data_IF_410686137512
#
_entry.id   IF_410686137512
#
_cell.length_a   1.000
_cell.length_b   1.000
_cell.length_c   1.000
_cell.angle_alpha   90.00
_cell.angle_beta   90.00
_cell.angle_gamma   90.00
#
_symmetry.space_group_name_H-M   'P 1'
#
loop_
_entity.id
_entity.type
_entity.pdbx_description
1 polymer ?
#
# COMPACT_ATOMS: atom_id res chain seq x y z
N UNK A 1 -15.25 -0.11 45.79
CA UNK A 1 -14.60 0.83 44.89
C UNK A 1 -13.80 0.83 43.84
N UNK A 2 -14.95 1.72 42.88
CA UNK A 2 -14.59 1.75 41.30
C UNK A 2 -13.70 1.76 41.09
N UNK A 3 -12.66 0.70 40.19
CA UNK A 3 -11.19 0.37 40.52
C UNK A 3 -11.23 1.18 38.54
N UNK A 4 -11.04 2.75 38.70
CA UNK A 4 -10.66 3.19 37.21
C UNK A 4 -9.86 2.23 36.57
N UNK A 5 -10.10 1.60 34.92
CA UNK A 5 -8.84 1.28 34.15
C UNK A 5 -7.84 2.02 33.88
N UNK A 6 -7.59 3.43 34.08
CA UNK A 6 -7.03 4.38 33.66
C UNK A 6 -6.34 5.16 34.64
N UNK A 7 -5.28 6.19 34.57
CA UNK A 7 -4.66 6.84 36.16
C UNK A 7 -4.24 7.83 34.60
N UNK A 8 -4.15 9.65 35.27
CA UNK A 8 -3.77 10.60 34.89
C UNK A 8 -4.90 11.60 34.69
N UNK A 9 -5.04 12.13 33.46
CA UNK A 9 -5.97 13.29 33.34
C UNK A 9 -7.18 12.74 32.41
N UNK A 10 -8.39 13.07 32.49
CA UNK A 10 -9.50 12.23 31.29
C UNK A 10 -8.72 12.60 30.38
N UNK A 11 -9.40 11.51 28.87
CA UNK A 11 -9.06 11.76 27.93
C UNK A 11 -9.62 13.12 26.88
N UNK A 12 -10.18 13.77 27.47
CA UNK A 12 -10.88 14.92 26.74
C UNK A 12 -9.83 16.06 27.13
N UNK A 13 -8.88 15.82 27.99
CA UNK A 13 -8.06 17.03 28.36
C UNK A 13 -6.85 16.90 27.48
N UNK A 14 -6.56 16.21 26.71
CA UNK A 14 -5.85 15.72 25.65
C UNK A 14 -6.12 15.77 24.14
N UNK A 15 -7.46 15.10 23.84
CA UNK A 15 -8.40 15.64 22.27
C UNK A 15 -9.42 16.87 22.75
N UNK A 16 -9.38 18.15 22.48
CA UNK A 16 -9.99 18.92 22.42
C UNK A 16 -10.16 20.21 22.67
N UNK A 17 -10.74 21.26 22.56
CA UNK A 17 -10.89 22.50 22.64
C UNK A 17 -9.92 22.84 24.18
N UNK A 18 -10.00 22.02 25.13
CA UNK A 18 -9.41 22.28 26.32
C UNK A 18 -7.74 21.52 25.95
N UNK A 19 -7.49 20.94 25.11
CA UNK A 19 -6.12 20.65 24.88
C UNK A 19 -5.27 21.97 24.58
N UNK A 20 -4.00 21.39 25.11
CA UNK A 20 -3.06 22.81 24.89
C UNK A 20 -2.44 22.97 24.11
N UNK A 21 -2.81 21.36 23.12
CA UNK A 21 -2.45 21.47 21.49
C UNK A 21 -3.25 21.59 20.53
N UNK A 22 -4.11 22.29 21.23
CA UNK A 22 -5.24 22.17 19.94
C UNK A 22 -5.62 20.99 19.14
N UNK A 23 -7.43 22.02 18.17
CA UNK A 23 -6.86 20.67 17.23
C UNK A 23 -6.73 21.34 15.78
N UNK A 24 -5.72 21.14 15.03
CA UNK A 24 -5.08 21.50 14.15
C UNK A 24 -6.14 21.41 13.10
N UNK A 25 -6.28 21.81 12.52
CA UNK A 25 -7.00 21.55 11.39
C UNK A 25 -6.16 21.04 10.14
N UNK A 26 -5.85 19.75 9.79
CA UNK A 26 -5.07 19.34 8.79
C UNK A 26 -5.10 20.62 7.84
N UNK A 27 -3.92 21.01 7.27
CA UNK A 27 -3.71 21.92 5.97
C UNK A 27 -4.53 21.48 4.85
N UNK A 28 -4.86 21.86 4.14
CA UNK A 28 -5.33 21.61 2.68
C UNK A 28 -4.12 21.17 2.08
N UNK A 29 -4.24 20.22 1.13
CA UNK A 29 -3.12 19.43 0.28
C UNK A 29 -2.72 20.20 -0.99
N UNK A 30 -1.53 21.02 -1.06
CA UNK A 30 -1.17 21.82 -1.86
C UNK A 30 -0.11 21.19 -2.91
N UNK A 31 -0.12 20.85 -4.09
CA UNK A 31 1.04 20.56 -4.38
C UNK A 31 2.62 21.72 -4.27
N UNK A 32 3.87 20.88 -4.05
CA UNK A 32 5.05 22.09 -4.07
C UNK A 32 6.37 21.10 -4.41
N UNK A 33 7.36 21.68 -3.98
CA UNK A 33 8.29 21.22 -4.22
C UNK A 33 8.87 19.87 -3.38
N UNK A 34 8.27 19.84 -2.15
CA UNK A 34 8.25 18.65 -1.40
C UNK A 34 7.00 17.67 -1.35
N UNK A 35 6.02 18.26 -2.01
CA UNK A 35 5.06 17.48 -1.99
C UNK A 35 4.40 17.02 -2.97
N UNK A 36 4.39 15.55 -3.64
CA UNK A 36 3.74 15.70 -4.93
C UNK A 36 2.41 14.85 -4.54
N UNK A 37 1.32 15.24 -5.39
CA UNK A 37 0.05 15.27 -5.58
C UNK A 37 -0.51 14.59 -6.51
N UNK A 38 -0.74 13.52 -7.10
CA UNK A 38 -0.96 12.24 -7.90
C UNK A 38 -2.44 12.75 -8.39
N UNK A 39 -3.53 13.42 -7.68
CA UNK A 39 -4.68 13.42 -8.38
C UNK A 39 -4.99 15.21 -8.34
N UNK A 40 -6.13 15.69 -8.77
CA UNK A 40 -6.13 17.07 -9.49
C UNK A 40 -7.06 17.51 -7.85
N UNK A 41 -6.67 18.78 -7.63
CA UNK A 41 -6.97 19.56 -5.95
C UNK A 41 -7.52 20.81 -7.06
N UNK A 42 -9.28 20.52 -6.66
CA UNK A 42 -9.87 22.16 -7.02
C UNK A 42 -9.61 22.79 -6.32
N UNK A 43 -9.94 24.04 -7.19
CA UNK A 43 -9.45 25.40 -6.70
C UNK A 43 -10.04 25.28 -5.41
N UNK A 44 -11.03 25.11 -4.60
CA UNK A 44 -11.90 24.75 -3.41
C UNK A 44 -10.51 24.23 -2.23
N UNK A 45 -9.78 23.69 -2.90
CA UNK A 45 -8.88 22.66 -1.63
C UNK A 45 -9.53 21.61 -1.12
N UNK A 46 -9.95 21.12 -1.55
CA UNK A 46 -11.28 20.18 -1.14
C UNK A 46 -11.73 19.03 -2.15
N UNK A 47 -10.97 17.62 -2.26
CA UNK A 47 -11.64 16.97 -3.22
C UNK A 47 -13.13 16.84 -2.78
N UNK A 48 -13.87 16.58 -4.24
CA UNK A 48 -15.39 16.01 -3.51
C UNK A 48 -15.35 14.53 -3.11
N UNK A 49 -16.57 15.15 -1.92
CA UNK A 49 -16.71 14.03 -1.05
C UNK A 49 -17.46 12.50 -1.19
N UNK A 50 -18.43 12.92 -2.42
CA UNK A 50 -19.21 11.90 -2.78
C UNK A 50 -18.57 11.05 -4.19
N UNK A 51 -17.16 11.35 -4.90
CA UNK A 51 -16.69 10.37 -6.01
C UNK A 51 -14.84 10.66 -5.80
N UNK A 52 -14.06 9.56 -6.05
CA UNK A 52 -12.48 9.73 -6.38
C UNK A 52 -12.43 11.29 -6.60
N UNK A 53 -11.02 11.42 -6.83
CA UNK A 53 -10.96 12.68 -7.16
C UNK A 53 -10.18 12.08 -8.80
N UNK A 54 -10.18 13.04 -9.64
CA UNK A 54 -9.65 12.60 -10.79
C UNK A 54 -8.15 12.45 -10.78
N UNK A 55 -7.21 11.45 -11.66
CA UNK A 55 -5.72 11.27 -11.50
C UNK A 55 -5.21 12.67 -11.78
N UNK A 56 -3.76 12.98 -11.44
CA UNK A 56 -3.57 14.10 -12.16
C UNK A 56 -2.47 13.79 -13.39
N UNK A 57 -2.83 13.97 -14.57
CA UNK A 57 -1.80 13.73 -15.57
C UNK A 57 -0.55 14.00 -15.87
N UNK A 58 0.68 13.08 -16.43
CA UNK A 58 1.91 13.38 -16.13
C UNK A 58 2.24 12.35 -17.24
N UNK A 59 3.61 12.61 -17.44
CA UNK A 59 4.58 11.35 -18.06
C UNK A 59 4.84 10.63 -17.37
N UNK A 60 5.17 9.34 -17.91
CA UNK A 60 6.08 8.19 -17.54
C UNK A 60 7.65 8.27 -17.39
N UNK A 61 7.71 8.22 -16.39
CA UNK A 61 9.25 8.47 -15.67
C UNK A 61 9.86 6.75 -14.94
N UNK A 62 11.07 6.46 -15.82
CA UNK A 62 11.67 5.03 -15.55
C UNK A 62 12.79 5.78 -14.75
N UNK A 63 13.03 5.96 -14.15
CA UNK A 63 14.60 5.84 -13.37
C UNK A 63 14.64 5.47 -11.95
N UNK A 64 15.79 5.94 -11.36
CA UNK A 64 16.25 5.56 -10.08
C UNK A 64 15.67 6.42 -8.93
N UNK A 65 14.90 7.76 -9.47
CA UNK A 65 14.51 8.38 -8.05
C UNK A 65 12.91 7.96 -8.32
N UNK A 66 12.48 7.41 -9.58
CA UNK A 66 10.57 6.83 -9.26
C UNK A 66 10.57 5.68 -9.38
N UNK A 67 9.38 5.08 -8.82
CA UNK A 67 8.57 3.50 -8.43
C UNK A 67 8.51 3.42 -10.00
N UNK A 68 9.45 2.23 -10.63
CA UNK A 68 9.10 0.91 -11.78
C UNK A 68 8.08 1.02 -11.99
N UNK A 69 6.98 1.17 -12.98
CA UNK A 69 5.75 1.49 -12.81
C UNK A 69 5.43 0.04 -13.73
N UNK A 70 4.58 -1.04 -13.64
CA UNK A 70 4.16 -1.70 -14.41
C UNK A 70 4.09 -1.87 -15.65
N UNK A 71 2.90 -1.01 -15.95
CA UNK A 71 2.52 -0.52 -17.34
C UNK A 71 3.30 0.50 -18.17
N UNK A 72 5.12 0.63 -17.41
CA UNK A 72 5.86 1.34 -18.42
C UNK A 72 6.05 0.83 -19.82
N UNK A 73 6.29 1.95 -20.59
CA UNK A 73 6.51 0.81 -21.80
C UNK A 73 8.09 0.28 -21.46
N UNK A 74 9.01 0.75 -20.50
CA UNK A 74 10.23 0.32 -20.27
C UNK A 74 10.35 -1.02 -19.63
N UNK A 75 9.15 -1.19 -19.05
CA UNK A 75 9.21 -2.82 -18.26
C UNK A 75 9.04 -4.08 -19.48
N UNK A 76 10.03 -4.30 -19.53
CA UNK A 76 10.18 -5.35 -20.48
C UNK A 76 10.64 -6.66 -19.65
N UNK A 77 10.45 -7.93 -21.04
CA UNK A 77 10.33 -9.34 -20.08
C UNK A 77 10.99 -10.21 -21.39
N UNK A 78 11.78 -10.58 -21.21
CA UNK A 78 12.35 -11.99 -22.30
C UNK A 78 11.48 -12.95 -22.35
N UNK A 79 10.89 -13.44 -23.73
CA UNK A 79 10.08 -14.08 -23.91
C UNK A 79 11.14 -15.29 -25.02
N UNK A 80 11.14 -16.55 -24.94
CA UNK A 80 11.12 -17.71 -25.56
C UNK A 80 10.37 -17.55 -26.88
N UNK A 81 11.40 -17.43 -27.68
CA UNK A 81 10.30 -18.36 -29.38
C UNK A 81 9.84 -19.74 -29.43
N UNK A 82 9.45 -19.99 -30.43
CA UNK A 82 9.57 -21.37 -30.97
C UNK A 82 11.15 -21.62 -31.36
N UNK A 83 11.53 -21.11 -31.92
CA UNK A 83 12.94 -21.45 -31.86
C UNK A 83 14.01 -21.31 -31.59
N UNK A 84 13.82 -21.00 -29.75
CA UNK A 84 14.46 -20.73 -28.57
C UNK A 84 15.23 -19.19 -28.29
N UNK A 85 14.94 -18.46 -29.55
CA UNK A 85 15.30 -17.11 -29.81
C UNK A 85 14.94 -16.51 -28.91
N UNK A 86 15.43 -15.74 -27.89
CA UNK A 86 14.89 -14.64 -26.69
C UNK A 86 14.59 -13.19 -27.28
N UNK A 87 13.40 -13.36 -27.06
CA UNK A 87 12.90 -11.48 -27.62
C UNK A 87 12.16 -10.87 -26.39
N UNK A 88 12.73 -9.47 -26.39
CA UNK A 88 12.04 -8.64 -25.06
C UNK A 88 10.68 -8.06 -25.62
N UNK A 89 9.98 -8.50 -25.31
CA UNK A 89 8.45 -8.15 -25.22
C UNK A 89 7.79 -6.92 -24.17
N UNK A 90 6.96 -5.93 -24.26
CA UNK A 90 6.32 -5.31 -22.78
C UNK A 90 5.58 -6.12 -21.90
N UNK A 91 6.20 -6.17 -21.15
CA UNK A 91 5.97 -7.09 -19.96
C UNK A 91 3.99 -6.20 -19.87
N UNK A 92 3.93 -5.11 -19.34
CA UNK A 92 2.28 -5.45 -19.79
C UNK A 92 1.34 -5.82 -20.36
N UNK A 93 1.60 -5.73 -21.54
CA UNK A 93 0.58 -6.85 -22.72
C UNK A 93 0.40 -8.47 -22.28
N UNK A 94 1.65 -8.83 -21.98
CA UNK A 94 2.18 -10.16 -21.06
C UNK A 94 1.00 -9.95 -20.18
N UNK A 95 0.98 -9.08 -18.99
CA UNK A 95 0.10 -8.96 -18.08
C UNK A 95 -1.62 -8.99 -18.64
N UNK A 96 -1.75 -7.94 -19.09
CA UNK A 96 -2.60 -7.88 -19.70
C UNK A 96 -3.33 -8.77 -20.58
N UNK A 97 -2.88 -10.02 -21.46
CA UNK A 97 -2.83 -11.43 -21.86
C UNK A 97 -3.34 -12.13 -20.95
N UNK A 98 -2.73 -12.11 -19.79
CA UNK A 98 -2.79 -13.30 -18.51
C UNK A 98 -4.11 -13.17 -18.02
N UNK A 99 -4.34 -12.20 -17.64
CA UNK A 99 -5.51 -11.04 -16.88
C UNK A 99 -6.74 -10.73 -17.38
N UNK A 100 -7.02 -10.78 -18.62
CA UNK A 100 -7.88 -11.30 -20.03
C UNK A 100 -9.14 -12.82 -20.02
N UNK A 101 -8.24 -13.57 -19.34
CA UNK A 101 -8.76 -14.83 -18.98
C UNK A 101 -9.86 -14.99 -17.73
N UNK A 102 -10.81 -15.57 -17.64
CA UNK A 102 -11.58 -16.08 -16.31
C UNK A 102 -10.36 -16.28 -15.55
N UNK A 103 -10.42 -16.49 -14.33
CA UNK A 103 -9.64 -16.93 -13.30
C UNK A 103 -10.59 -17.07 -12.38
N UNK A 104 -10.70 -19.10 -12.55
CA UNK A 104 -12.06 -19.52 -11.14
C UNK A 104 -10.87 -20.51 -10.02
N UNK A 105 -10.47 -20.50 -9.62
CA UNK A 105 -9.57 -20.84 -8.70
C UNK A 105 -8.40 -20.55 -8.73
N UNK A 106 -7.45 -20.93 -7.18
CA UNK A 106 -6.20 -20.73 -6.57
C UNK A 106 -5.51 -21.37 -7.42
N UNK A 107 -5.48 -22.43 -7.94
CA UNK A 107 -4.00 -22.43 -9.15
C UNK A 107 -4.08 -21.90 -10.25
N UNK A 108 -5.30 -21.51 -11.14
CA UNK A 108 -5.34 -20.78 -12.36
C UNK A 108 -4.82 -18.86 -11.82
N UNK A 109 -5.19 -18.78 -10.36
CA UNK A 109 -4.25 -17.49 -10.14
C UNK A 109 -3.02 -17.48 -10.20
N UNK A 110 -2.34 -18.61 -9.28
CA UNK A 110 -1.13 -18.88 -9.18
C UNK A 110 -0.71 -18.96 -11.04
N UNK A 111 -0.87 -19.40 -11.37
CA UNK A 111 -0.78 -20.12 -12.91
C UNK A 111 -0.42 -18.68 -13.61
N UNK A 112 -1.63 -17.27 -14.11
CA UNK A 112 -1.47 -16.16 -14.41
C UNK A 112 -0.49 -15.61 -13.71
N UNK A 113 -0.48 -15.48 -12.41
CA UNK A 113 1.24 -14.31 -11.75
C UNK A 113 2.34 -15.60 -12.02
N UNK A 114 2.62 -16.71 -12.14
CA UNK A 114 3.83 -16.64 -12.82
C UNK A 114 3.80 -16.77 -14.42
N UNK A 115 3.26 -16.57 -15.22
CA UNK A 115 2.95 -16.37 -16.65
C UNK A 115 3.94 -14.99 -17.12
N UNK A 116 3.96 -14.25 -16.06
CA UNK A 116 4.73 -12.83 -16.98
C UNK A 116 5.97 -12.73 -15.44
N UNK A 117 6.16 -14.20 -14.94
CA UNK A 117 7.19 -14.18 -13.59
C UNK A 117 7.56 -15.28 -13.92
N UNK A 118 8.06 -16.00 -14.84
CA UNK A 118 8.59 -17.23 -15.34
C UNK A 118 9.73 -17.35 -14.52
N UNK A 119 10.60 -16.63 -14.21
CA UNK A 119 11.69 -17.09 -13.72
C UNK A 119 11.93 -17.75 -12.05
N UNK A 120 10.46 -17.67 -11.97
CA UNK A 120 10.53 -18.07 -10.09
C UNK A 120 8.79 -19.32 -10.40
N UNK A 121 9.04 -19.63 -11.77
CA UNK A 121 7.57 -20.99 -11.83
C UNK A 121 8.40 -22.08 -11.03
N UNK A 122 9.44 -22.07 -10.65
CA UNK A 122 10.19 -23.45 -9.98
C UNK A 122 10.07 -22.93 -8.45
N UNK A 123 10.09 -21.79 -8.32
CA UNK A 123 10.49 -21.09 -6.42
C UNK A 123 8.89 -20.78 -6.12
N UNK A 124 7.84 -20.48 -6.46
CA UNK A 124 6.77 -19.66 -6.35
C UNK A 124 5.83 -20.97 -6.11
N UNK A 125 5.13 -21.57 -5.42
CA UNK A 125 4.54 -23.29 -5.19
C UNK A 125 3.17 -22.41 -4.40
N UNK A 126 2.17 -21.02 -3.97
CA UNK A 126 1.44 -20.73 -3.96
C UNK A 126 0.70 -21.37 -2.43
N UNK A 127 1.69 -22.35 -1.49
CA UNK A 127 1.09 -22.89 -0.61
C UNK A 127 0.12 -22.38 -0.26
N UNK A 128 0.22 -21.19 0.61
CA UNK A 128 -0.94 -20.85 1.64
C UNK A 128 -1.88 -20.08 0.62
N UNK A 129 -1.34 -19.67 -0.31
CA UNK A 129 -3.39 -19.51 -1.16
C UNK A 129 -3.93 -20.71 -1.53
N UNK A 130 -3.22 -21.25 -1.97
CA UNK A 130 -4.27 -22.62 -2.18
C UNK A 130 -4.71 -23.11 -0.91
N UNK A 131 -3.95 -23.49 0.54
CA UNK A 131 -4.62 -23.59 1.34
C UNK A 131 -5.75 -22.98 1.71
N UNK A 132 -5.52 -21.83 1.98
CA UNK A 132 -7.19 -20.96 2.22
C UNK A 132 -8.12 -21.03 1.21
N UNK A 133 -8.17 -20.98 0.09
CA UNK A 133 -9.18 -21.37 -0.89
C UNK A 133 -9.47 -22.56 -0.69
N UNK A 134 -8.61 -23.49 -1.23
CA UNK A 134 -9.70 -25.41 -0.74
C UNK A 134 -9.04 -26.11 0.17
N UNK A 135 -9.16 -25.42 1.44
CA UNK A 135 -9.09 -26.07 2.80
C UNK A 135 -9.60 -24.98 3.81
N UNK A 136 -9.94 -23.93 4.02
CA UNK A 136 -9.90 -22.95 5.18
C UNK A 136 -10.99 -22.39 4.77
N UNK A 137 -11.45 -21.82 3.16
CA UNK A 137 -12.75 -20.93 3.31
C UNK A 137 -14.18 -21.86 3.00
N UNK A 138 -15.13 -21.59 3.57
CA UNK A 138 -16.28 -22.51 3.02
C UNK A 138 -16.53 -22.52 1.40
N UNK A 139 -17.13 -23.31 0.24
CA UNK A 139 -16.94 -23.81 -1.48
C UNK A 139 -17.89 -21.87 -1.47
N UNK A 140 -18.88 -21.47 -0.79
CA UNK A 140 -19.61 -20.32 -1.23
C UNK A 140 -18.43 -19.16 -0.98
N UNK A 141 -17.68 -19.21 -0.01
CA UNK A 141 -16.74 -18.13 0.01
C UNK A 141 -15.85 -17.97 -1.10
N UNK A 142 -15.48 -19.22 -1.25
CA UNK A 142 -14.07 -19.17 -2.27
C UNK A 142 -14.98 -18.57 -3.69
N UNK A 143 -16.09 -19.07 -3.86
CA UNK A 143 -16.61 -19.09 -5.22
C UNK A 143 -17.40 -17.72 -5.17
N UNK A 144 -17.45 -17.07 -3.91
CA UNK A 144 -17.49 -15.62 -4.32
C UNK A 144 -16.43 -14.75 -4.74
N UNK A 145 -15.32 -15.13 -4.07
CA UNK A 145 -14.01 -14.62 -4.19
C UNK A 145 -13.66 -14.42 -5.71
N UNK A 146 -13.40 -15.57 -6.41
CA UNK A 146 -13.57 -16.01 -7.75
C UNK A 146 -14.27 -15.61 -8.86
N UNK A 147 -15.46 -15.36 -8.30
CA UNK A 147 -16.44 -15.04 -9.13
C UNK A 147 -17.14 -13.84 -9.49
N UNK A 148 -16.48 -13.05 -8.36
CA UNK A 148 -17.21 -11.45 -8.07
C UNK A 148 -15.97 -10.89 -7.25
N UNK A 149 -15.43 -11.08 -6.98
CA UNK A 149 -14.44 -10.35 -6.09
C UNK A 149 -13.09 -10.04 -6.91
N UNK A 150 -12.25 -11.20 -7.61
CA UNK A 150 -11.37 -11.19 -8.36
C UNK A 150 -11.28 -10.40 -9.50
N UNK A 151 -12.68 -10.58 -9.84
CA UNK A 151 -12.82 -9.95 -11.66
C UNK A 151 -12.67 -8.31 -11.28
N UNK A 152 -13.47 -7.53 -9.87
CA UNK A 152 -13.27 -6.30 -9.92
C UNK A 152 -12.10 -5.81 -9.23
N UNK A 153 -10.65 -7.02 -8.90
CA UNK A 153 -9.48 -6.72 -8.51
C UNK A 153 -8.40 -6.58 -9.47
N UNK A 154 -9.30 -7.42 -10.77
CA UNK A 154 -8.22 -7.40 -12.06
C UNK A 154 -8.40 -5.83 -12.85
N UNK A 155 -10.04 -5.66 -12.95
CA UNK A 155 -10.56 -4.58 -13.31
C UNK A 155 -9.09 -3.58 -12.54
N UNK A 156 -9.28 -3.03 -11.53
CA UNK A 156 -8.47 -2.40 -10.92
C UNK A 156 -6.65 -2.35 -11.45
N UNK A 157 -6.47 -3.41 -11.46
CA UNK A 157 -4.69 -3.99 -11.98
C UNK A 157 -4.61 -3.27 -13.40
N UNK A 158 -5.87 -3.33 -14.08
CA UNK A 158 -5.64 -3.02 -15.94
C UNK A 158 -6.44 -1.43 -15.82
N UNK A 159 -6.85 -1.00 -14.82
CA UNK A 159 -6.64 0.39 -15.10
C UNK A 159 -5.63 1.09 -14.53
N UNK A 160 -4.50 0.73 -14.00
CA UNK A 160 -3.50 1.08 -13.90
C UNK A 160 -2.51 2.36 -14.55
N UNK A 161 -2.49 2.36 -15.95
CA UNK A 161 -2.55 3.74 -16.67
C UNK A 161 -3.27 4.34 -16.69
N UNK A 162 -5.06 4.26 -16.65
CA UNK A 162 -5.41 5.20 -16.61
C UNK A 162 -5.84 6.26 -14.90
N UNK A 163 -5.21 5.24 -13.99
CA UNK A 163 -5.69 5.90 -12.57
C UNK A 163 -4.02 6.27 -11.98
N UNK A 164 -3.04 6.32 -12.38
CA UNK A 164 -1.80 6.50 -11.95
C UNK A 164 -0.43 7.06 -13.46
N UNK A 165 -1.15 8.33 -13.39
CA UNK A 165 -1.03 8.65 -15.17
C UNK A 165 0.68 9.63 -14.48
N UNK A 166 0.82 10.27 -13.54
CA UNK A 166 1.78 10.59 -12.94
C UNK A 166 2.73 9.80 -11.78
N UNK A 167 4.28 10.28 -12.20
CA UNK A 167 5.46 9.02 -11.59
C UNK A 167 5.55 9.23 -10.02
N UNK A 168 5.11 7.75 -8.95
CA UNK A 168 5.10 8.16 -7.81
C UNK A 168 7.11 8.30 -7.26
N UNK A 169 7.37 9.43 -7.11
CA UNK A 169 8.84 9.51 -6.52
C UNK A 169 9.31 8.55 -5.58
N UNK A 170 10.25 8.40 -5.14
CA UNK A 170 10.71 7.04 -3.93
C UNK A 170 11.06 8.17 -3.24
N UNK A 171 10.70 7.73 -1.83
CA UNK A 171 10.90 8.61 -0.59
C UNK A 171 12.29 8.04 0.43
N UNK A 172 13.51 8.72 -0.59
CA UNK A 172 14.62 8.09 -0.37
C UNK A 172 15.14 8.37 1.10
N UNK A 173 16.23 8.16 1.82
CA UNK A 173 16.67 8.17 3.01
C UNK A 173 17.14 9.90 3.04
N UNK A 174 17.17 10.55 3.99
CA UNK A 174 17.39 11.51 4.17
C UNK A 174 16.94 13.17 3.61
N UNK A 175 15.75 12.68 2.63
CA UNK A 175 14.64 13.47 1.87
C UNK A 175 13.66 13.55 3.01
N UNK A 176 13.24 15.11 2.54
CA UNK A 176 12.14 15.09 3.34
C UNK A 176 11.09 15.60 2.48
N UNK A 177 9.81 14.57 2.32
CA UNK A 177 9.26 14.82 1.09
C UNK A 177 7.57 13.93 1.22
N UNK A 178 6.43 14.78 0.97
CA UNK A 178 5.03 13.95 0.75
C UNK A 178 4.85 13.77 -0.57
N UNK A 179 3.96 12.87 -0.47
CA UNK A 179 3.14 12.06 -1.30
C UNK A 179 1.54 11.86 -0.94
N UNK A 180 0.55 12.73 -1.68
CA UNK A 180 -0.70 12.25 -1.31
C UNK A 180 -1.33 11.78 -3.16
N UNK A 181 -2.02 10.47 -2.72
CA UNK A 181 -2.67 9.65 -3.42
C UNK A 181 -4.16 9.32 -3.09
N UNK A 182 -5.11 9.57 -3.83
CA UNK A 182 -6.70 8.92 -3.69
C UNK A 182 -6.26 7.27 -3.49
N UNK A 183 -7.67 6.89 -2.08
CA UNK A 183 -7.41 5.62 -1.75
C UNK A 183 -7.89 4.37 -2.86
N UNK A 184 -8.77 5.38 -4.30
CA UNK A 184 -8.86 4.25 -5.00
C UNK A 184 -7.63 4.19 -6.08
N UNK A 185 -6.85 4.81 -6.07
CA UNK A 185 -5.02 5.08 -6.55
C UNK A 185 -4.35 3.98 -5.63
N UNK A 186 -4.89 3.90 -4.24
CA UNK A 186 -3.91 2.87 -3.21
C UNK A 186 -4.08 1.43 -3.85
N UNK A 187 -5.95 1.38 -3.66
CA UNK A 187 -6.42 0.28 -4.47
C UNK A 187 -5.49 -0.58 -5.57
N UNK A 188 -5.90 0.76 -6.49
CA UNK A 188 -5.37 0.19 -8.09
C UNK A 188 -3.77 -0.16 -7.62
N UNK A 189 -2.74 0.06 -6.91
CA UNK A 189 -1.52 0.08 -6.65
C UNK A 189 -1.83 -1.45 -5.82
N UNK A 190 -1.97 -1.25 -4.95
CA UNK A 190 -2.23 -3.14 -4.00
C UNK A 190 -2.65 -4.20 -4.77
N UNK A 191 -3.75 -3.50 -5.74
CA UNK A 191 -4.24 -4.89 -6.46
C UNK A 191 -2.53 -5.16 -7.68
N UNK A 192 -2.42 -4.05 -7.97
CA UNK A 192 -0.95 -4.82 -8.72
C UNK A 192 0.26 -5.71 -8.07
N UNK A 193 0.26 -5.17 -6.74
CA UNK A 193 0.97 -5.99 -5.70
C UNK A 193 0.44 -7.49 -5.40
N UNK A 194 -0.80 -7.51 -4.96
CA UNK A 194 -1.75 -8.45 -5.42
C UNK A 194 -0.90 -9.85 -6.29
N UNK A 195 -1.25 -8.92 -7.47
CA UNK A 195 -1.16 -9.83 -8.78
C UNK A 195 0.86 -9.97 -9.42
N UNK A 196 1.36 -9.44 -8.33
CA UNK A 196 3.08 -9.19 -8.14
C UNK A 196 3.18 -8.74 -9.51
N UNK A 197 2.73 -7.62 -10.01
CA UNK A 197 3.22 -7.22 -11.42
C UNK A 197 4.49 -6.26 -11.31
N UNK A 198 4.57 -5.26 -10.12
CA UNK A 198 5.88 -4.55 -9.98
C UNK A 198 7.12 -5.55 -10.19
N UNK A 199 8.05 -4.71 -11.02
CA UNK A 199 9.20 -5.11 -11.90
C UNK A 199 10.07 -4.90 -10.66
N UNK A 200 11.37 -6.03 -10.93
CA UNK A 200 12.51 -5.69 -10.22
C UNK A 200 12.73 -5.80 -8.29
N UNK A 201 11.23 -6.22 -8.40
CA UNK A 201 11.13 -5.81 -6.65
C UNK A 201 10.89 -7.22 -5.98
N UNK A 202 11.25 -8.61 -6.84
CA UNK A 202 11.26 -9.96 -6.41
C UNK A 202 12.74 -10.24 -6.43
N UNK A 203 13.61 -9.93 -6.61
CA UNK A 203 15.08 -10.09 -6.11
C UNK A 203 15.81 -9.96 -4.21
N UNK A 204 16.40 -10.80 -4.17
CA UNK A 204 16.72 -10.42 -2.80
C UNK A 204 17.99 -10.31 -2.35
N UNK A 205 18.69 -10.47 -3.75
CA UNK A 205 20.14 -9.83 -3.67
C UNK A 205 20.52 -8.38 -3.37
N UNK A 206 21.50 -8.33 -2.39
CA UNK A 206 22.11 -7.17 -1.99
C UNK A 206 22.22 -6.21 -2.66
N UNK A 207 23.17 -6.03 -4.05
CA UNK A 207 23.22 -5.57 -5.08
C UNK A 207 22.20 -5.18 -5.77
N UNK A 208 20.92 -5.76 -5.70
CA UNK A 208 19.51 -5.16 -6.53
C UNK A 208 19.31 -3.70 -5.66
N UNK A 209 18.67 -2.75 -7.21
CA UNK A 209 18.17 -1.36 -7.18
C UNK A 209 17.15 -1.27 -6.32
N UNK A 210 16.30 -1.72 -5.38
CA UNK A 210 15.36 -2.24 -4.42
C UNK A 210 16.37 -2.92 -3.06
N UNK A 211 17.48 -3.18 -2.61
CA UNK A 211 17.89 -3.75 -1.41
C UNK A 211 17.20 -3.38 -0.55
N UNK A 212 17.09 -1.74 -0.30
CA UNK A 212 16.88 -0.87 1.05
C UNK A 212 15.63 -0.54 0.74
N UNK A 213 14.86 -1.48 -0.01
CA UNK A 213 13.28 -0.77 0.16
C UNK A 213 12.53 -2.64 0.73
N UNK A 214 11.37 -2.31 1.50
CA UNK A 214 10.78 -3.32 1.31
C UNK A 214 9.86 -3.96 0.59
N UNK A 215 9.43 -5.05 0.82
CA UNK A 215 8.76 -5.60 -0.39
C UNK A 215 7.57 -5.69 -0.71
N UNK A 216 7.28 -5.81 -2.11
CA UNK A 216 6.14 -4.93 -1.80
C UNK A 216 5.03 -5.88 -2.72
N UNK A 217 5.45 -6.91 -3.51
CA UNK A 217 4.85 -8.20 -4.06
C UNK A 217 4.19 -8.62 -2.92
N UNK A 218 3.19 -9.56 -3.50
CA UNK A 218 2.72 -10.74 -2.68
C UNK A 218 3.24 -12.06 -2.20
N UNK A 219 4.03 -12.53 -3.33
CA UNK A 219 4.86 -13.91 -3.54
C UNK A 219 5.16 -14.30 -2.39
N UNK A 220 5.51 -13.69 -0.97
CA UNK A 220 5.93 -13.88 -0.19
C UNK A 220 5.11 -14.34 0.70
N UNK A 221 3.75 -13.78 0.80
CA UNK A 221 2.46 -13.86 1.47
C UNK A 221 1.90 -15.65 1.18
N UNK A 222 1.85 -15.65 -0.52
CA UNK A 222 1.27 -16.44 -1.28
C UNK A 222 1.83 -17.96 -0.86
N UNK A 223 3.30 -17.89 -1.02
CA UNK A 223 4.69 -18.92 -0.85
C UNK A 223 4.91 -19.41 0.76
N UNK A 224 4.53 -18.39 2.03
CA UNK A 224 4.18 -19.43 3.01
C UNK A 224 4.34 -20.63 3.69
N UNK A 225 4.83 -20.82 4.64
CA UNK A 225 3.71 -22.35 4.98
C UNK A 225 2.58 -22.53 5.00
N UNK A 226 1.77 -21.55 5.28
CA UNK A 226 0.03 -21.87 5.95
C UNK A 226 0.03 -21.88 6.70
N UNK A 227 0.74 -20.95 7.93
CA UNK A 227 0.15 -21.00 9.61
C UNK A 227 -1.16 -20.07 9.64
N UNK A 228 -1.80 -20.82 10.99
CA UNK A 228 -3.04 -19.54 11.08
C UNK A 228 -2.86 -18.13 10.48
N UNK A 229 -1.68 -17.21 11.13
CA UNK A 229 -1.82 -16.12 10.76
C UNK A 229 -1.38 -15.97 9.48
N UNK A 230 -0.34 -16.57 8.61
CA UNK A 230 -0.71 -16.02 7.02
C UNK A 230 -2.35 -16.23 6.45
N UNK A 231 -2.90 -17.39 6.70
CA UNK A 231 -4.05 -17.23 6.25
C UNK A 231 -5.30 -16.12 6.69
N UNK A 232 -5.36 -15.93 8.37
CA UNK A 232 -5.25 -14.48 8.33
C UNK A 232 -5.09 -13.08 7.80
N UNK A 233 -4.10 -13.16 7.29
CA UNK A 233 -3.52 -11.89 6.78
C UNK A 233 -4.20 -11.75 4.95
N UNK A 234 -4.47 -13.26 4.55
CA UNK A 234 -4.66 -13.21 3.28
C UNK A 234 -6.56 -13.15 3.14
N UNK A 235 -7.17 -13.73 4.80
CA UNK A 235 -8.16 -13.04 5.06
C UNK A 235 -8.78 -11.77 5.19
N UNK A 236 -8.03 -11.05 5.98
CA UNK A 236 -7.94 -9.74 5.46
C UNK A 236 -7.95 -8.50 4.35
N UNK A 237 -6.84 -9.39 3.27
CA UNK A 237 -6.87 -8.46 2.05
C UNK A 237 -7.83 -8.82 1.48
N UNK A 238 -7.95 -10.13 1.30
CA UNK A 238 -9.47 -10.18 0.13
C UNK A 238 -10.86 -9.70 0.53
N UNK A 239 -10.84 -9.08 2.49
CA UNK A 239 -11.89 -8.52 2.96
C UNK A 239 -11.74 -6.90 2.69
N UNK A 240 -10.56 -6.54 2.65
CA UNK A 240 -10.14 -5.35 2.38
C UNK A 240 -10.84 -4.68 -0.12
N UNK A 241 -10.02 -6.11 -0.16
CA UNK A 241 -10.59 -5.51 -1.98
C UNK A 241 -11.99 -5.79 -1.62
N UNK A 242 -12.57 -6.63 -1.04
CA UNK A 242 -14.40 -6.74 -1.29
C UNK A 242 -14.73 -5.10 -0.95
N UNK A 243 -14.15 -4.64 0.11
CA UNK A 243 -14.57 -3.50 0.15
C UNK A 243 -14.61 -2.48 -0.56
N UNK A 244 -13.08 -2.50 -1.05
CA UNK A 244 -13.17 -1.58 -1.96
C UNK A 244 -13.79 -1.34 -3.48
N UNK A 245 -14.03 -2.79 -4.15
CA UNK A 245 -14.30 -2.87 -5.36
C UNK A 245 -15.95 -2.90 -5.29
N UNK A 246 -16.43 -2.97 -3.64
CA UNK A 246 -18.08 -2.59 -3.42
C UNK A 246 -18.39 -1.25 -3.83
N UNK A 247 -17.93 -0.65 -2.63
CA UNK A 247 -17.65 0.70 -2.55
C UNK A 247 -16.77 1.75 -2.85
N UNK A 248 -16.41 1.94 -4.03
CA UNK A 248 -14.94 2.62 -4.01
C UNK A 248 -14.27 4.01 -3.17
N UNK A 249 -13.35 3.97 -3.01
CA UNK A 249 -13.12 5.24 -1.67
C UNK A 249 -12.65 6.42 -2.53
N UNK A 250 -13.46 7.21 -1.25
CA UNK A 250 -13.64 8.63 -2.24
C UNK A 250 -12.14 9.44 -1.02
N UNK A 251 -11.71 9.13 -0.47
CA UNK A 251 -10.93 9.95 0.48
C UNK A 251 -9.78 9.91 -0.14
N UNK A 252 -8.48 10.18 0.41
CA UNK A 252 -7.05 10.72 0.02
C UNK A 252 -6.15 10.37 1.49
N UNK A 253 -4.80 10.24 1.02
CA UNK A 253 -4.00 9.32 1.71
C UNK A 253 -2.82 10.10 1.63
N UNK A 254 -1.89 10.65 2.56
CA UNK A 254 -0.58 11.45 2.53
C UNK A 254 0.48 10.59 3.20
N UNK A 255 1.43 10.07 2.43
CA UNK A 255 2.24 9.45 3.24
C UNK A 255 3.57 10.71 3.21
N UNK A 256 4.08 10.77 4.39
CA UNK A 256 4.93 11.49 4.30
C UNK A 256 6.91 11.09 5.19
N UNK A 257 7.51 11.29 4.56
CA UNK A 257 8.94 11.43 5.09
C UNK A 257 9.62 12.46 5.26
N UNK A 258 9.95 12.43 6.68
CA UNK A 258 10.69 13.16 7.55
C UNK A 258 11.75 13.05 7.53
N UNK A 259 12.84 13.78 7.66
CA UNK A 259 14.41 13.56 7.70
C UNK A 259 14.68 14.83 8.79
N UNK A 260 15.01 14.91 10.06
CA UNK A 260 15.34 16.11 10.64
C UNK A 260 17.08 16.20 10.89
N UNK A 261 17.34 17.23 10.25
CA UNK A 261 19.25 17.20 10.20
C UNK A 261 19.82 17.39 12.09
N UNK A 262 20.99 17.00 11.98
CA UNK A 262 21.62 16.66 13.21
C UNK A 262 21.57 18.15 13.78
N UNK A 263 22.00 19.42 13.13
CA UNK A 263 21.89 20.94 13.44
C UNK A 263 20.05 21.31 14.03
N UNK A 264 19.38 20.70 13.64
CA UNK A 264 18.01 20.67 13.59
C UNK A 264 17.40 19.99 14.82
N UNK A 265 18.40 18.82 15.60
CA UNK A 265 18.04 18.69 17.03
C UNK A 265 17.82 19.30 18.32
N UNK A 266 17.30 19.25 19.24
CA UNK A 266 16.83 19.63 20.31
C UNK A 266 17.95 19.50 21.53
N UNK A 267 18.99 20.52 22.04
CA UNK A 267 20.14 20.49 22.62
C UNK A 267 18.98 20.19 24.16
N UNK A 268 19.35 18.67 24.38
CA UNK A 268 18.44 17.90 25.58
C UNK A 268 18.70 18.34 26.77
N UNK A 269 20.34 19.02 27.23
CA UNK A 269 21.19 18.37 28.30
C UNK A 269 20.57 20.19 28.59
N UNK A 270 20.58 21.37 27.56
CA UNK A 270 20.08 22.51 28.20
C UNK A 270 18.37 22.57 27.84
N UNK A 271 17.73 21.73 27.81
CA UNK A 271 16.29 21.76 28.00
C UNK A 271 16.18 21.88 29.50
N UNK A 272 14.89 23.15 29.83
CA UNK A 272 14.44 23.70 30.33
C UNK A 272 13.00 23.60 30.53
N UNK A 273 12.49 22.63 29.53
CA UNK A 273 10.75 22.43 29.46
C UNK A 273 10.72 21.33 30.51
N UNK A 274 9.79 21.72 31.88
CA UNK A 274 9.52 20.81 32.69
C UNK A 274 7.97 19.55 32.23
N UNK A 275 8.82 18.24 32.73
CA UNK A 275 7.63 17.08 32.60
C UNK A 275 6.53 17.07 33.00
N UNK A 276 6.55 17.74 34.59
CA UNK A 276 4.72 17.92 34.67
C UNK A 276 4.04 18.85 33.81
N UNK A 277 4.31 19.85 33.26
CA UNK A 277 3.55 20.25 31.99
C UNK A 277 2.54 19.62 31.34
N UNK A 278 3.27 18.41 31.41
CA UNK A 278 2.33 17.39 30.24
C UNK A 278 1.32 16.74 30.61
N UNK A 279 0.08 17.14 30.32
CA UNK A 279 -0.94 15.86 30.65
C UNK A 279 -0.61 14.46 29.90
N UNK A 280 -0.80 13.38 30.67
CA UNK A 280 -0.87 12.72 30.63
C UNK A 280 -2.02 11.20 31.04
N UNK A 281 -2.37 10.14 29.85
CA UNK A 281 -3.17 9.26 30.29
C UNK A 281 -2.73 7.97 30.23
N UNK A 282 -3.15 7.60 31.33
CA UNK A 282 -2.51 5.86 30.90
C UNK A 282 -3.49 4.91 30.95
N UNK A 283 -4.15 4.03 29.93
CA UNK A 283 -5.30 3.16 30.56
C UNK A 283 -4.97 1.60 29.79
N UNK A 284 -4.69 0.84 30.48
CA UNK A 284 -4.59 -0.32 30.34
C UNK A 284 -5.79 -1.00 29.52
N UNK A 285 -7.05 -0.61 29.61
CA UNK A 285 -8.03 -0.96 28.63
C UNK A 285 -8.21 -0.86 26.85
N UNK A 286 -7.63 0.39 26.79
CA UNK A 286 -7.48 0.67 25.44
C UNK A 286 -6.70 0.48 24.65
N UNK A 287 -6.40 0.30 23.01
CA UNK A 287 -5.67 0.19 21.86
C UNK A 287 -5.64 1.60 21.05
N UNK A 288 -4.55 1.40 20.80
CA UNK A 288 -3.83 2.22 19.81
C UNK A 288 -4.93 3.11 18.86
N UNK A 289 -5.66 2.02 18.09
CA UNK A 289 -6.44 2.62 17.11
C UNK A 289 -7.69 2.46 17.58
N UNK A 290 -7.93 2.29 18.73
CA UNK A 290 -9.25 2.92 19.38
C UNK A 290 -9.12 4.57 19.68
N UNK A 291 -8.44 4.74 19.81
CA UNK A 291 -8.14 6.20 20.39
C UNK A 291 -7.72 7.33 19.35
N UNK A 292 -9.25 7.85 18.15
CA UNK A 292 -9.55 8.23 17.60
C UNK A 292 -8.92 9.54 17.23
N UNK A 293 -8.26 10.41 16.50
CA UNK A 293 -8.34 11.77 16.44
C UNK A 293 -6.70 12.51 17.47
N UNK A 294 -5.95 11.14 17.57
CA UNK A 294 -4.62 11.00 18.18
C UNK A 294 -3.38 11.02 16.85
N UNK A 295 -2.08 11.23 17.39
CA UNK A 295 -0.91 10.86 16.33
C UNK A 295 -0.82 9.20 16.99
N UNK A 296 -1.29 8.59 16.35
CA UNK A 296 -1.01 7.15 16.72
C UNK A 296 0.11 6.48 16.77
N UNK A 297 1.08 5.96 17.00
CA UNK A 297 2.34 5.23 16.92
C UNK A 297 2.09 3.93 16.37
N UNK A 298 3.05 3.59 15.11
CA UNK A 298 3.40 1.95 14.73
C UNK A 298 4.50 1.93 15.36
N UNK A 299 4.44 0.66 16.24
CA UNK A 299 6.01 0.07 16.18
C UNK A 299 6.56 -0.34 15.34
N UNK A 300 6.86 0.10 14.49
CA UNK A 300 7.43 0.20 13.28
C UNK A 300 8.95 -0.79 13.01
N UNK A 301 9.29 -1.48 11.71
CA UNK A 301 10.84 -1.81 11.30
C UNK A 301 11.73 -1.04 10.56
N UNK A 302 12.46 -1.16 10.58
CA UNK A 302 13.64 0.23 9.39
C UNK A 302 13.47 -0.19 8.49
#
# INVERSE_FOLDING_TARGET
MSEYTWRGVPLSEIYGSQSPWGAPEFPLVIPSYNHTVLYHVPNTGRPAQDSPPKPKSGNDVWNHDFVRMPCSNQSLYPVEDRNGETKLKKRWEIIEQALSKPICNSQQLADAILSYNTKFKSLWKFKALHKLFNECLEQEESDYFFNVTLPEIVKLVLALPKLIQAPIPLLKQHKSKSISLSQLQISCLLANAFFCTFPRRNNTKKTSEYASYPFINFNRLYNSSGSDSTLEKLKCICHYFRRVTMKVPGGVVTFSRRAVPQDSLPLWRASEISISSLPVHVDSATTIEDAHGLIQVDFANK
#
